data_IF_652360220480
#
_entry.id   IF_652360220480
#
_cell.length_a   1.000
_cell.length_b   1.000
_cell.length_c   1.000
_cell.angle_alpha   90.00
_cell.angle_beta   90.00
_cell.angle_gamma   90.00
#
_symmetry.space_group_name_H-M   'P 1'
#
loop_
_entity.id
_entity.type
_entity.pdbx_description
1 polymer ?
#
# COMPACT_ATOMS: atom_id res chain seq x y z
N UNK A 1 26.24 -18.16 41.16
CA UNK A 1 26.32 -19.60 40.64
C UNK A 1 25.43 -19.29 39.33
N UNK A 2 26.00 -19.35 38.41
CA UNK A 2 25.60 -20.87 37.35
C UNK A 2 24.13 -20.10 36.90
N UNK A 3 24.06 -20.38 35.30
CA UNK A 3 24.61 -20.09 33.55
C UNK A 3 24.21 -19.36 32.94
N UNK A 4 25.20 -18.95 32.16
CA UNK A 4 24.72 -18.55 30.78
C UNK A 4 23.84 -19.30 29.94
N UNK A 5 23.10 -18.76 28.25
CA UNK A 5 23.00 -19.42 27.30
C UNK A 5 21.74 -18.90 26.35
N UNK A 6 21.22 -18.19 25.33
CA UNK A 6 22.71 -18.51 24.07
C UNK A 6 21.67 -17.17 23.34
N UNK A 7 22.82 -16.36 22.88
CA UNK A 7 22.34 -15.90 21.61
C UNK A 7 22.80 -16.58 20.59
N UNK A 8 22.20 -16.05 19.64
CA UNK A 8 22.20 -17.07 18.30
C UNK A 8 22.89 -16.35 17.40
N UNK A 9 24.47 -16.92 16.70
CA UNK A 9 25.15 -16.66 16.32
C UNK A 9 25.00 -16.51 14.99
N UNK A 10 24.83 -15.43 14.31
CA UNK A 10 25.13 -15.35 12.75
C UNK A 10 26.37 -15.97 11.90
N UNK A 11 26.43 -17.38 11.32
CA UNK A 11 27.34 -17.73 11.09
C UNK A 11 27.82 -17.26 9.38
N UNK A 12 28.64 -16.57 9.20
CA UNK A 12 29.34 -16.29 8.24
C UNK A 12 30.77 -16.55 8.32
N UNK A 13 31.47 -17.91 7.54
CA UNK A 13 32.82 -17.85 7.43
C UNK A 13 32.72 -18.22 5.95
N UNK A 14 33.45 -17.30 5.19
CA UNK A 14 34.06 -17.84 4.03
C UNK A 14 35.59 -17.35 4.58
N UNK A 15 36.65 -18.13 5.24
CA UNK A 15 38.34 -17.72 4.62
C UNK A 15 38.38 -18.32 3.34
N UNK A 16 39.20 -16.46 2.92
CA UNK A 16 40.07 -16.56 2.02
C UNK A 16 41.03 -15.67 2.32
N UNK A 17 42.34 -16.89 2.06
CA UNK A 17 43.51 -16.73 2.08
C UNK A 17 43.95 -15.13 1.58
N UNK A 18 45.25 -14.78 2.41
CA UNK A 18 46.06 -13.87 2.41
C UNK A 18 47.20 -14.36 1.17
N UNK A 19 46.94 -13.56 0.33
CA UNK A 19 48.05 -13.47 -1.25
C UNK A 19 48.03 -12.32 -1.41
N UNK A 20 49.43 -11.38 -0.57
CA UNK A 20 50.11 -10.04 -1.54
C UNK A 20 50.22 -10.33 -2.94
N UNK A 21 49.23 -9.27 -3.88
CA UNK A 21 49.73 -9.03 -5.42
C UNK A 21 49.16 -7.62 -5.59
N UNK A 22 50.51 -6.54 -5.92
CA UNK A 22 50.02 -5.53 -6.29
C UNK A 22 48.86 -4.79 -6.90
N UNK A 23 48.27 -4.02 -6.39
CA UNK A 23 46.90 -2.88 -7.46
C UNK A 23 47.28 -2.56 -8.87
N UNK A 24 46.76 -3.60 -9.81
CA UNK A 24 46.63 -3.31 -10.99
C UNK A 24 45.71 -2.22 -11.21
N UNK A 25 45.33 -1.47 -11.82
CA UNK A 25 44.23 -0.67 -12.13
C UNK A 25 43.69 -1.27 -13.39
N UNK A 26 42.74 -2.19 -13.01
CA UNK A 26 41.66 -2.97 -14.12
C UNK A 26 40.44 -2.45 -13.68
N UNK A 27 39.98 -1.82 -14.92
CA UNK A 27 38.60 -1.04 -14.75
C UNK A 27 38.01 -2.86 -14.84
N UNK A 28 37.77 -4.49 -14.21
CA UNK A 28 37.05 -4.95 -15.10
C UNK A 28 35.37 -4.64 -14.88
N UNK A 29 34.41 -4.90 -16.28
CA UNK A 29 33.45 -3.95 -16.04
C UNK A 29 32.48 -5.36 -14.49
N UNK A 30 32.08 -4.70 -13.51
CA UNK A 30 31.21 -5.96 -12.84
C UNK A 30 30.27 -5.80 -14.14
N UNK A 31 29.99 -6.83 -14.56
CA UNK A 31 29.10 -7.69 -15.30
C UNK A 31 27.97 -7.66 -14.29
N UNK A 32 27.11 -6.84 -14.18
CA UNK A 32 25.84 -7.43 -12.97
C UNK A 32 25.19 -8.95 -14.01
N UNK A 33 25.38 -9.65 -13.65
CA UNK A 33 25.05 -11.04 -14.31
C UNK A 33 23.39 -11.02 -13.83
N UNK A 34 22.23 -9.96 -14.37
CA UNK A 34 20.70 -10.97 -13.93
C UNK A 34 20.50 -12.21 -14.63
N UNK A 35 19.82 -12.80 -13.56
CA UNK A 35 19.65 -14.64 -13.96
C UNK A 35 19.64 -14.75 -15.26
N UNK A 36 19.74 -15.57 -16.06
CA UNK A 36 19.24 -15.69 -17.45
C UNK A 36 17.87 -16.56 -17.39
N UNK A 37 16.89 -14.97 -17.92
CA UNK A 37 15.34 -15.54 -18.24
C UNK A 37 14.35 -16.03 -17.61
N UNK A 38 14.26 -15.61 -16.19
CA UNK A 38 12.62 -16.44 -15.69
C UNK A 38 11.59 -15.43 -16.17
N UNK A 39 11.71 -16.44 -16.95
CA UNK A 39 10.40 -16.33 -18.28
C UNK A 39 9.18 -16.57 -16.86
N UNK A 40 8.36 -15.19 -17.20
CA UNK A 40 7.24 -14.98 -15.82
C UNK A 40 6.76 -15.70 -16.52
N UNK A 41 5.32 -16.70 -16.29
CA UNK A 41 4.62 -17.70 -16.70
C UNK A 41 3.19 -16.66 -16.79
N UNK A 42 2.62 -17.29 -18.04
CA UNK A 42 0.92 -16.47 -18.34
C UNK A 42 0.20 -16.29 -16.99
N UNK A 43 0.17 -17.20 -15.96
CA UNK A 43 -0.40 -17.15 -14.80
C UNK A 43 0.30 -16.07 -13.45
N UNK A 44 1.09 -16.04 -13.80
CA UNK A 44 2.33 -15.03 -13.04
C UNK A 44 1.87 -13.60 -13.70
N UNK A 45 1.55 -13.27 -14.98
CA UNK A 45 1.13 -12.39 -15.56
C UNK A 45 -0.36 -11.71 -15.28
N UNK A 46 -1.31 -13.52 -15.59
CA UNK A 46 -2.60 -13.02 -15.02
C UNK A 46 -2.56 -12.49 -13.42
N UNK A 47 -1.89 -13.35 -12.65
CA UNK A 47 -2.12 -12.47 -10.94
C UNK A 47 -1.70 -10.95 -10.32
N UNK A 48 -0.71 -10.80 -11.55
CA UNK A 48 0.06 -9.47 -11.73
C UNK A 48 -1.35 -8.71 -12.31
N UNK A 49 -1.51 -8.57 -13.68
CA UNK A 49 -2.58 -7.81 -14.38
C UNK A 49 -3.89 -7.42 -12.98
N UNK A 50 -4.55 -8.77 -12.70
CA UNK A 50 -5.31 -8.55 -11.44
C UNK A 50 -5.16 -7.45 -10.41
N UNK A 51 -3.98 -7.88 -9.85
CA UNK A 51 -3.48 -7.18 -8.92
C UNK A 51 -3.52 -5.02 -9.23
N UNK A 52 -2.48 -5.24 -10.34
CA UNK A 52 -2.51 -3.84 -11.09
C UNK A 52 -4.07 -3.16 -11.48
N UNK A 53 -4.90 -4.25 -11.79
CA UNK A 53 -6.43 -3.63 -12.23
C UNK A 53 -7.30 -2.96 -10.59
N UNK A 54 -7.11 -3.89 -9.84
CA UNK A 54 -7.30 -3.46 -8.50
C UNK A 54 -7.07 -2.23 -7.78
N UNK A 55 -5.48 -2.06 -7.95
CA UNK A 55 -4.75 -0.83 -7.75
C UNK A 55 -5.10 0.42 -7.91
N UNK A 56 -5.17 0.23 -9.72
CA UNK A 56 -5.73 1.38 -10.15
C UNK A 56 -6.72 2.02 -9.70
N UNK A 57 -7.75 1.56 -9.49
CA UNK A 57 -9.02 1.90 -9.06
C UNK A 57 -8.91 2.34 -8.19
N UNK A 58 -8.48 2.03 -7.16
CA UNK A 58 -8.06 2.23 -5.80
C UNK A 58 -7.47 3.42 -5.53
N UNK A 59 -6.72 4.26 -6.54
CA UNK A 59 -5.97 5.02 -6.35
C UNK A 59 -7.26 6.77 -6.24
N UNK A 60 -8.56 6.29 -6.58
CA UNK A 60 -9.36 7.55 -6.04
C UNK A 60 -9.31 7.46 -4.88
N UNK A 61 -9.28 6.59 -3.88
CA UNK A 61 -9.39 7.14 -2.48
C UNK A 61 -8.46 7.82 -2.10
N UNK A 62 -7.14 7.77 -2.73
CA UNK A 62 -6.00 8.84 -2.46
C UNK A 62 -6.09 9.95 -2.93
N UNK A 63 -6.86 10.34 -4.30
CA UNK A 63 -7.46 11.42 -4.59
C UNK A 63 -8.24 12.31 -3.58
N UNK A 64 -9.45 11.20 -3.42
CA UNK A 64 -10.09 11.81 -2.44
C UNK A 64 -9.96 12.42 -0.89
N UNK A 65 -8.77 11.58 -0.18
CA UNK A 65 -8.36 12.24 0.63
C UNK A 65 -6.96 12.94 0.17
N UNK A 66 -6.14 13.47 -0.66
CA UNK A 66 -6.01 14.64 -1.06
C UNK A 66 -6.62 15.66 -1.30
N UNK A 67 -8.13 15.48 -1.85
CA UNK A 67 -9.07 16.55 -2.26
C UNK A 67 -9.23 17.09 -0.48
N UNK A 68 -9.60 16.17 0.32
CA UNK A 68 -9.99 16.75 2.04
C UNK A 68 -8.92 17.37 2.59
N UNK A 69 -8.15 16.58 2.85
CA UNK A 69 -6.76 17.70 3.26
C UNK A 69 -5.95 18.84 2.52
N UNK A 70 -6.33 18.80 1.22
CA UNK A 70 -6.60 20.49 0.84
C UNK A 70 -7.25 21.39 1.37
N UNK A 71 -8.09 21.28 2.09
CA UNK A 71 -8.87 21.94 3.01
C UNK A 71 -9.24 21.52 4.15
N UNK A 72 -9.12 21.07 5.29
CA UNK A 72 -9.17 20.38 6.34
C UNK A 72 -7.46 19.96 6.65
N UNK A 73 -7.54 20.67 8.40
CA UNK A 73 -6.44 20.45 8.92
C UNK A 73 -6.74 18.83 9.36
N UNK A 74 -5.55 18.13 8.61
CA UNK A 74 -5.64 16.40 9.15
C UNK A 74 -5.20 16.32 10.47
N UNK A 75 -4.82 17.44 11.15
CA UNK A 75 -4.81 16.87 13.05
C UNK A 75 -6.13 17.41 14.26
N UNK A 76 -6.73 18.50 13.36
CA UNK A 76 -7.71 18.87 13.89
C UNK A 76 -9.28 17.98 13.63
N UNK A 77 -9.00 18.11 12.27
CA UNK A 77 -10.61 17.98 11.44
C UNK A 77 -11.41 19.34 11.33
N UNK A 78 -12.61 18.74 10.37
CA UNK A 78 -13.31 19.92 9.85
C UNK A 78 -13.78 20.69 11.37
N UNK A 79 -13.64 22.17 11.29
CA UNK A 79 -14.16 22.77 12.35
C UNK A 79 -15.54 23.83 12.51
N UNK A 80 -15.78 23.76 10.97
CA UNK A 80 -16.79 24.58 10.48
C UNK A 80 -16.98 25.97 10.49
N UNK A 81 -15.59 26.32 10.36
CA UNK A 81 -15.35 27.64 9.82
C UNK A 81 -13.96 27.55 8.74
N UNK A 82 -14.42 26.85 8.09
CA UNK A 82 -13.27 26.53 6.59
C UNK A 82 -14.10 27.70 5.97
N UNK A 83 -13.28 28.52 5.39
CA UNK A 83 -13.37 29.46 4.06
C UNK A 83 -14.00 28.90 2.95
N UNK A 84 -13.34 27.97 2.29
CA UNK A 84 -14.24 26.90 1.47
C UNK A 84 -14.11 25.36 1.63
N UNK A 85 -14.97 24.63 1.38
CA UNK A 85 -15.39 23.54 1.82
C UNK A 85 -15.50 22.98 0.43
N UNK A 86 -13.83 22.09 -0.27
CA UNK A 86 -14.03 21.31 -1.39
C UNK A 86 -14.98 19.56 -1.11
N UNK A 87 -14.92 19.44 -0.28
CA UNK A 87 -15.39 18.47 0.12
C UNK A 87 -14.76 16.83 0.08
N UNK A 88 -15.22 15.48 -0.80
CA UNK A 88 -14.24 14.44 -1.16
C UNK A 88 -14.89 13.89 -2.64
N UNK A 89 -14.32 13.05 -2.97
CA UNK A 89 -14.53 12.39 -4.24
C UNK A 89 -15.41 11.26 -3.58
N UNK A 90 -16.19 10.51 -5.04
CA UNK A 90 -16.77 9.44 -4.85
C UNK A 90 -15.90 8.63 -5.15
N UNK A 91 -16.21 7.56 -5.02
CA UNK A 91 -15.29 6.36 -5.32
C UNK A 91 -15.83 5.27 -6.11
N UNK A 92 -15.36 4.72 -6.98
CA UNK A 92 -15.97 3.60 -8.13
C UNK A 92 -16.08 2.08 -7.16
N UNK A 93 -17.22 1.38 -7.73
CA UNK A 93 -17.56 0.32 -7.16
C UNK A 93 -16.23 -0.49 -7.78
N UNK A 94 -15.68 -1.53 -6.90
CA UNK A 94 -14.64 -1.97 -6.57
C UNK A 94 -15.09 -3.52 -6.21
N UNK A 95 -15.84 -3.58 -6.26
CA UNK A 95 -16.21 -5.41 -5.12
C UNK A 95 -16.15 -6.17 -5.60
N UNK A 96 -16.18 -6.14 -7.09
CA UNK A 96 -16.09 -7.61 -7.96
C UNK A 96 -14.00 -7.57 -8.40
N UNK A 97 -13.24 -6.33 -8.09
CA UNK A 97 -12.25 -6.75 -8.52
C UNK A 97 -11.49 -6.75 -7.42
N UNK A 98 -11.99 -6.42 -6.20
CA UNK A 98 -11.51 -7.06 -4.39
C UNK A 98 -11.85 -8.69 -4.59
N UNK A 99 -12.74 -9.08 -5.24
CA UNK A 99 -13.07 -10.64 -4.97
C UNK A 99 -12.05 -11.25 -5.88
N UNK A 100 -11.76 -10.42 -7.05
CA UNK A 100 -10.84 -11.05 -8.12
C UNK A 100 -9.28 -11.37 -7.50
N UNK A 101 -8.77 -10.26 -6.56
CA UNK A 101 -7.50 -9.88 -6.55
C UNK A 101 -7.33 -10.67 -4.91
N UNK A 102 -8.67 -11.23 -4.40
CA UNK A 102 -8.54 -12.18 -2.81
C UNK A 102 -8.58 -13.80 -3.60
N UNK A 103 -9.17 -13.99 -4.70
CA UNK A 103 -8.83 -15.11 -5.48
C UNK A 103 -7.73 -15.72 -5.35
N UNK A 104 -7.29 -14.30 -6.64
CA UNK A 104 -5.98 -14.60 -7.29
C UNK A 104 -4.56 -14.93 -6.06
N UNK A 105 -4.66 -14.07 -4.90
CA UNK A 105 -3.75 -14.39 -3.52
C UNK A 105 -3.88 -15.83 -3.62
N UNK A 106 -5.05 -16.69 -3.96
CA UNK A 106 -5.36 -18.17 -3.38
C UNK A 106 -4.39 -19.05 -5.04
N UNK A 107 -4.21 -18.25 -5.63
CA UNK A 107 -4.49 -18.99 -6.88
C UNK A 107 -2.23 -19.24 -6.98
N UNK A 108 -1.89 -20.30 -8.06
CA UNK A 108 -0.33 -20.64 -8.34
C UNK A 108 -0.52 -19.55 -9.25
N UNK A 109 1.38 -19.04 -9.20
CA UNK A 109 1.95 -19.71 -8.45
C UNK A 109 2.30 -18.56 -7.35
N UNK A 110 2.35 -19.21 -6.58
CA UNK A 110 2.15 -18.85 -4.74
C UNK A 110 3.50 -17.06 -4.86
N UNK A 111 3.06 -16.04 -4.22
CA UNK A 111 3.95 -15.24 -4.22
C UNK A 111 3.64 -14.66 -2.63
N UNK A 112 3.76 -15.20 -1.89
CA UNK A 112 3.59 -15.42 -0.32
C UNK A 112 3.55 -13.48 0.10
N UNK A 113 4.63 -13.03 0.24
CA UNK A 113 5.02 -11.47 0.57
C UNK A 113 3.65 -10.45 -0.25
N UNK A 114 3.60 -10.67 -1.58
CA UNK A 114 2.82 -10.06 -2.96
C UNK A 114 1.52 -10.27 -2.24
N UNK A 115 0.95 -11.57 -2.50
CA UNK A 115 -0.21 -12.11 -2.14
C UNK A 115 -0.75 -11.72 -0.63
N UNK A 116 -0.30 -11.41 0.41
CA UNK A 116 -0.37 -11.35 2.07
C UNK A 116 -0.76 -9.31 1.88
N UNK A 117 0.40 -9.11 1.44
CA UNK A 117 0.11 -7.59 1.18
C UNK A 117 -1.14 -7.03 0.24
N UNK A 118 -1.35 -7.68 -0.49
CA UNK A 118 -2.68 -7.39 -1.74
C UNK A 118 -3.70 -7.61 -0.68
N UNK A 119 -3.93 -8.93 -0.39
CA UNK A 119 -4.49 -9.24 0.74
C UNK A 119 -5.44 -7.93 1.65
N UNK A 120 -3.69 -7.61 2.70
CA UNK A 120 -3.86 -6.70 3.80
C UNK A 120 -4.44 -5.38 2.98
N UNK A 121 -4.13 -4.87 1.56
CA UNK A 121 -4.43 -3.58 1.02
C UNK A 121 -6.20 -4.04 1.07
N UNK A 122 -6.42 -5.03 0.26
CA UNK A 122 -8.12 -5.11 0.05
C UNK A 122 -8.58 -4.69 1.20
N UNK A 123 -8.65 -5.57 2.51
CA UNK A 123 -9.05 -5.59 3.83
C UNK A 123 -9.17 -4.00 4.41
N UNK A 124 -8.05 -3.08 3.80
CA UNK A 124 -8.30 -1.86 4.78
C UNK A 124 -8.72 -0.95 3.35
N UNK A 125 -8.84 -1.23 2.30
CA UNK A 125 -9.70 -0.44 1.62
C UNK A 125 -10.92 -0.92 1.81
N UNK A 126 -11.94 -2.06 2.07
CA UNK A 126 -13.00 -2.54 2.35
C UNK A 126 -13.39 -1.49 3.46
N UNK A 127 -12.41 -1.68 4.28
CA UNK A 127 -12.97 -0.81 5.72
C UNK A 127 -12.82 1.06 5.66
N UNK A 128 -11.99 1.19 4.48
CA UNK A 128 -11.91 2.73 4.43
C UNK A 128 -13.17 3.71 3.65
N UNK A 129 -13.35 2.66 2.65
CA UNK A 129 -14.17 2.88 1.80
C UNK A 129 -15.21 3.41 1.46
N UNK A 130 -16.00 2.60 2.74
CA UNK A 130 -17.75 3.14 3.39
C UNK A 130 -17.26 4.49 4.16
N UNK A 131 -16.27 4.94 4.45
CA UNK A 131 -16.30 5.96 5.11
C UNK A 131 -16.01 7.34 4.61
N UNK A 132 -14.55 7.01 3.34
CA UNK A 132 -15.15 7.91 2.28
C UNK A 132 -16.29 8.06 1.37
N UNK A 133 -17.37 7.52 0.93
CA UNK A 133 -18.47 7.38 0.90
C UNK A 133 -19.70 8.30 1.43
N UNK A 134 -19.39 7.98 3.08
CA UNK A 134 -20.32 8.60 3.85
C UNK A 134 -20.09 9.63 4.10
N UNK A 135 -18.56 10.35 3.80
CA UNK A 135 -18.41 11.75 4.33
C UNK A 135 -18.65 12.44 2.52
N UNK A 136 -18.37 11.74 1.48
CA UNK A 136 -18.57 12.44 0.42
C UNK A 136 -20.42 12.69 0.75
N UNK A 137 -20.66 11.76 0.66
CA UNK A 137 -22.28 12.18 0.55
C UNK A 137 -22.68 13.24 1.33
N UNK A 138 -22.36 12.92 2.62
CA UNK A 138 -22.13 14.49 3.64
C UNK A 138 -21.93 15.84 3.28
N UNK A 139 -20.98 15.49 2.93
CA UNK A 139 -20.20 17.01 1.79
C UNK A 139 -21.28 17.64 0.68
N UNK A 140 -21.63 16.61 -0.21
CA UNK A 140 -22.45 16.59 -1.36
C UNK A 140 -23.93 17.48 -1.09
N UNK A 141 -24.14 16.53 0.01
CA UNK A 141 -25.55 17.17 0.30
C UNK A 141 -25.38 18.14 1.10
N UNK A 142 -24.49 18.77 0.98
CA UNK A 142 -24.63 20.17 2.86
C UNK A 142 -24.76 19.87 3.49
N UNK A 143 -25.28 18.91 4.10
CA UNK A 143 -25.46 18.91 5.60
C UNK A 143 -24.94 19.02 6.50
N UNK A 144 -23.23 19.31 6.46
CA UNK A 144 -22.63 20.38 7.24
C UNK A 144 -23.23 21.46 7.84
N UNK A 145 -24.10 21.94 6.84
CA UNK A 145 -24.85 23.17 7.16
C UNK A 145 -25.81 23.28 8.17
N UNK A 146 -26.21 22.51 8.47
CA UNK A 146 -27.42 22.06 9.22
C UNK A 146 -26.71 21.23 10.69
N UNK A 147 -25.54 20.42 10.65
CA UNK A 147 -25.54 19.92 11.67
C UNK A 147 -24.36 20.81 12.48
N UNK A 148 -23.74 21.75 11.80
CA UNK A 148 -22.03 22.47 12.39
C UNK A 148 -21.00 21.24 12.17
N UNK A 149 -20.92 21.05 11.24
CA UNK A 149 -19.61 19.61 11.13
C UNK A 149 -20.15 18.65 11.79
N UNK A 150 -20.93 18.53 12.51
CA UNK A 150 -20.94 17.27 13.64
C UNK A 150 -20.53 15.86 12.75
N UNK A 151 -20.80 15.21 11.79
CA UNK A 151 -20.96 14.02 11.53
C UNK A 151 -19.49 13.95 10.44
N UNK A 152 -19.09 15.19 9.82
CA UNK A 152 -17.58 15.82 9.39
C UNK A 152 -16.80 15.39 10.15
N UNK A 153 -16.87 15.69 11.63
CA UNK A 153 -15.77 15.76 12.65
C UNK A 153 -16.04 14.16 13.18
N UNK A 154 -17.05 13.46 12.71
CA UNK A 154 -16.97 12.12 13.21
C UNK A 154 -16.04 11.33 12.30
N UNK A 155 -16.40 11.05 11.18
CA UNK A 155 -15.99 10.71 9.48
C UNK A 155 -14.58 11.19 10.02
N UNK A 156 -13.85 12.22 10.16
CA UNK A 156 -12.38 12.28 10.71
C UNK A 156 -11.69 10.98 11.33
N UNK A 157 -12.63 10.98 12.10
CA UNK A 157 -11.66 9.74 13.32
C UNK A 157 -11.79 8.70 13.16
N UNK A 158 -13.24 8.01 11.99
CA UNK A 158 -12.83 6.93 11.62
C UNK A 158 -12.06 6.95 10.88
#
# INVERSE_FOLDING_TARGET
MKTLAKAVTASVLVLILQGSVPYLLGTSPVQAQSPPDATVSDAAMGKMNTYVEFLNQTLRASESLQRYDSWVDMKKGPTGKERIIYGMYSLYDVRELAGKALASAQEEPKLPELDAAMTAYVETYQQLAPVIERANKYYERQDYKSDKMADGKAFHKD
#
